data_IF_079680564707
#
_entry.id   IF_079680564707
#
_cell.length_a   1.000
_cell.length_b   1.000
_cell.length_c   1.000
_cell.angle_alpha   90.00
_cell.angle_beta   90.00
_cell.angle_gamma   90.00
#
_symmetry.space_group_name_H-M   'P 1'
#
loop_
_entity.id
_entity.type
_entity.pdbx_description
1 polymer ?
#
# COMPACT_ATOMS: atom_id res chain seq x y z
N UNK A 1 -7.36 -3.47 27.14
CA UNK A 1 -6.80 -2.96 25.93
C UNK A 1 -5.26 -3.16 25.66
N UNK A 2 -4.88 -3.50 24.56
CA UNK A 2 -3.04 -3.81 24.41
C UNK A 2 -2.78 -2.22 23.53
N UNK A 3 -1.62 -1.86 23.96
CA UNK A 3 -1.42 -0.63 23.10
C UNK A 3 -0.63 -1.00 22.26
N UNK A 4 -0.80 0.12 20.97
CA UNK A 4 -0.44 0.08 19.75
C UNK A 4 1.33 -0.33 19.75
N UNK A 5 2.08 -0.23 20.73
CA UNK A 5 3.29 -0.25 20.43
C UNK A 5 3.35 -2.16 21.05
N UNK A 6 2.93 -2.55 21.62
CA UNK A 6 2.66 -3.91 22.16
C UNK A 6 1.96 -4.57 21.31
N UNK A 7 1.14 -4.48 20.75
CA UNK A 7 0.33 -5.02 19.22
C UNK A 7 1.76 -5.02 17.94
N UNK A 8 2.55 -4.28 18.05
CA UNK A 8 3.76 -3.92 17.04
C UNK A 8 4.94 -4.85 17.89
N UNK A 9 5.51 -5.07 18.78
CA UNK A 9 6.50 -5.58 19.23
C UNK A 9 5.95 -6.80 19.28
N UNK A 10 4.73 -7.70 19.31
CA UNK A 10 4.42 -8.77 19.18
C UNK A 10 3.55 -9.32 18.21
N UNK A 11 3.94 -8.35 17.05
CA UNK A 11 3.35 -9.10 15.58
C UNK A 11 4.26 -10.01 15.03
N UNK A 12 5.19 -10.56 15.68
CA UNK A 12 6.12 -12.54 15.62
C UNK A 12 6.28 -11.89 14.03
N UNK A 13 6.47 -13.54 13.90
CA UNK A 13 7.06 -13.56 12.17
C UNK A 13 5.56 -12.68 11.19
N UNK A 14 4.25 -12.72 11.57
CA UNK A 14 3.49 -12.45 10.74
C UNK A 14 3.51 -10.82 10.47
N UNK A 15 4.57 -10.08 11.55
CA UNK A 15 4.18 -8.69 11.29
C UNK A 15 5.91 -8.34 10.69
N UNK A 16 6.78 -9.40 10.23
CA UNK A 16 7.89 -9.31 10.20
C UNK A 16 8.29 -9.63 8.80
N UNK A 17 8.48 -8.84 7.84
CA UNK A 17 9.26 -9.16 6.18
C UNK A 17 9.87 -10.65 6.20
N UNK A 18 9.74 -11.57 5.42
CA UNK A 18 10.59 -12.41 4.96
C UNK A 18 12.03 -12.26 5.10
N UNK A 19 13.10 -12.74 5.63
CA UNK A 19 15.03 -13.01 5.90
C UNK A 19 15.70 -12.61 4.33
N UNK A 20 14.65 -13.16 3.38
CA UNK A 20 15.77 -12.59 1.99
C UNK A 20 15.64 -10.99 1.70
N UNK A 21 14.07 -10.45 2.23
CA UNK A 21 13.65 -9.16 2.06
C UNK A 21 14.66 -8.04 3.35
N UNK A 22 14.36 -8.53 4.41
CA UNK A 22 16.01 -7.84 5.25
C UNK A 22 17.37 -7.96 4.70
N UNK A 23 17.82 -8.92 4.21
CA UNK A 23 19.33 -9.21 3.61
C UNK A 23 19.32 -8.52 2.29
N UNK A 24 17.90 -8.22 1.62
CA UNK A 24 17.97 -7.13 0.37
C UNK A 24 18.33 -5.92 0.30
N UNK A 25 17.32 -5.54 1.80
CA UNK A 25 17.71 -4.17 2.06
C UNK A 25 18.53 -4.06 3.01
N UNK A 26 19.33 -4.58 3.97
CA UNK A 26 20.82 -4.41 4.17
C UNK A 26 21.92 -4.06 3.48
N UNK A 27 21.47 -5.17 1.91
CA UNK A 27 22.64 -5.38 1.20
C UNK A 27 22.38 -3.65 0.70
N UNK A 28 20.68 -3.16 0.15
CA UNK A 28 20.90 -1.54 -0.23
C UNK A 28 21.17 -0.89 -0.06
N UNK A 29 21.50 -0.71 1.84
CA UNK A 29 21.69 0.05 2.94
C UNK A 29 23.46 0.44 2.75
N UNK A 30 24.18 -0.80 2.22
CA UNK A 30 25.66 -1.05 1.96
C UNK A 30 26.18 -0.35 1.03
N UNK A 31 26.91 0.91 1.06
CA UNK A 31 27.31 1.95 0.15
C UNK A 31 28.57 0.76 -0.36
N UNK A 32 29.00 -0.45 -0.39
CA UNK A 32 29.64 -0.94 -0.76
C UNK A 32 29.37 -1.95 -1.99
N UNK A 33 27.67 -2.52 -1.29
CA UNK A 33 27.17 -3.63 -2.03
C UNK A 33 27.21 -3.25 -3.48
N UNK A 34 27.34 -3.83 -4.41
CA UNK A 34 27.15 -3.80 -6.13
C UNK A 34 25.48 -4.40 -6.25
N UNK A 35 24.93 -3.58 -7.29
CA UNK A 35 23.85 -4.14 -8.27
C UNK A 35 23.87 -5.80 -8.41
N UNK A 36 24.83 -6.47 -8.41
CA UNK A 36 25.14 -7.76 -8.66
C UNK A 36 25.20 -8.73 -6.94
N UNK A 37 25.36 -7.85 -6.45
CA UNK A 37 25.27 -8.48 -4.75
C UNK A 37 23.88 -8.67 -4.68
N UNK A 38 23.33 -7.29 -4.65
CA UNK A 38 21.89 -7.73 -4.42
C UNK A 38 20.94 -8.66 -5.19
N UNK A 39 21.05 -8.80 -6.63
CA UNK A 39 20.15 -9.62 -7.88
C UNK A 39 20.52 -11.23 -7.41
N UNK A 40 22.03 -11.15 -6.62
CA UNK A 40 22.17 -12.68 -5.99
C UNK A 40 21.25 -12.57 -4.84
N UNK A 41 21.15 -12.09 -4.14
CA UNK A 41 20.26 -12.31 -2.56
C UNK A 41 18.71 -12.35 -3.25
N UNK A 42 18.37 -11.68 -4.06
CA UNK A 42 17.21 -11.84 -4.84
C UNK A 42 16.62 -13.36 -5.62
N UNK A 43 18.03 -13.59 -6.25
CA UNK A 43 17.82 -14.98 -6.79
C UNK A 43 18.09 -16.13 -6.20
N UNK A 44 18.29 -15.85 -4.72
CA UNK A 44 18.37 -17.07 -3.53
C UNK A 44 16.82 -17.35 -3.47
N UNK A 45 15.84 -16.50 -3.69
CA UNK A 45 14.59 -16.83 -3.30
C UNK A 45 13.74 -16.67 -4.61
N UNK A 46 13.68 -18.28 -5.54
CA UNK A 46 12.78 -17.88 -6.63
C UNK A 46 10.91 -17.51 -7.18
N UNK A 47 10.97 -17.50 -5.67
CA UNK A 47 9.00 -16.97 -5.54
C UNK A 47 9.37 -15.56 -5.57
N UNK A 48 9.79 -15.03 -5.05
CA UNK A 48 10.54 -13.46 -4.99
C UNK A 48 10.78 -12.94 -5.97
N UNK A 49 11.98 -13.63 -6.71
CA UNK A 49 12.35 -13.60 -8.40
C UNK A 49 11.18 -13.27 -9.31
N UNK A 50 10.51 -14.32 -9.40
CA UNK A 50 9.18 -14.64 -10.53
C UNK A 50 8.09 -13.47 -9.68
N UNK A 51 8.19 -12.97 -8.49
CA UNK A 51 6.84 -11.81 -8.49
C UNK A 51 7.36 -10.79 -8.63
N UNK A 52 8.56 -10.64 -8.51
CA UNK A 52 9.76 -9.10 -8.60
C UNK A 52 9.76 -8.81 -10.48
N UNK A 53 10.05 -10.18 -11.00
CA UNK A 53 10.24 -10.28 -12.72
C UNK A 53 8.59 -9.58 -12.87
N UNK A 54 7.46 -10.35 -12.71
CA UNK A 54 6.03 -10.28 -13.18
C UNK A 54 5.67 -8.34 -12.87
N UNK A 55 6.13 -7.99 -11.55
CA UNK A 55 5.56 -6.82 -11.21
C UNK A 55 6.23 -5.75 -12.12
N UNK A 56 7.87 -5.89 -12.48
CA UNK A 56 8.75 -5.12 -13.58
C UNK A 56 8.07 -5.26 -14.91
N UNK A 57 7.57 -6.47 -15.38
CA UNK A 57 7.06 -6.39 -16.88
C UNK A 57 5.72 -5.92 -16.89
N UNK A 58 5.36 -5.72 -15.71
CA UNK A 58 3.75 -5.29 -15.61
C UNK A 58 3.80 -4.05 -17.02
N UNK A 59 2.65 -3.56 -17.37
CA UNK A 59 2.03 -2.50 -17.86
C UNK A 59 2.34 -0.75 -17.08
N UNK A 60 2.62 -0.91 -16.19
CA UNK A 60 2.96 -0.13 -15.09
C UNK A 60 4.41 0.47 -15.19
N UNK A 61 5.04 -0.44 -15.29
CA UNK A 61 6.40 0.21 -15.78
C UNK A 61 6.93 0.20 -17.20
N UNK A 62 5.75 -0.02 -18.17
CA UNK A 62 5.67 0.35 -19.59
C UNK A 62 7.11 0.16 -20.30
N UNK A 63 8.49 -1.14 -19.96
CA UNK A 63 8.77 -1.08 -20.83
C UNK A 63 8.70 -2.12 -22.11
N UNK A 64 9.40 -1.43 -22.94
CA UNK A 64 9.10 -1.86 -24.40
C UNK A 64 9.79 -3.52 -24.54
N UNK A 65 10.62 -3.59 -23.67
CA UNK A 65 11.28 -5.50 -24.46
C UNK A 65 10.87 -5.77 -22.48
N UNK A 66 10.29 -7.38 -22.80
CA UNK A 66 10.46 -8.16 -21.48
C UNK A 66 11.63 -8.58 -20.58
N UNK A 67 11.46 -8.11 -19.48
CA UNK A 67 12.58 -8.25 -18.58
C UNK A 67 12.58 -9.67 -17.92
N UNK A 68 13.84 -10.06 -18.50
CA UNK A 68 14.37 -11.95 -18.40
C UNK A 68 15.05 -11.75 -16.89
N UNK A 69 15.50 -10.81 -16.62
CA UNK A 69 16.43 -11.10 -15.43
C UNK A 69 16.41 -9.80 -14.09
N UNK A 70 16.63 -10.42 -12.96
CA UNK A 70 16.75 -9.22 -11.72
C UNK A 70 17.83 -8.64 -12.42
N UNK A 71 19.04 -8.91 -12.57
CA UNK A 71 20.22 -7.77 -13.26
C UNK A 71 19.74 -6.59 -14.16
N UNK A 72 18.48 -7.38 -14.89
CA UNK A 72 18.33 -6.35 -16.11
C UNK A 72 17.29 -5.07 -15.10
N UNK A 73 16.62 -5.95 -14.54
CA UNK A 73 15.22 -5.18 -13.34
C UNK A 73 16.14 -4.63 -12.64
N UNK A 74 16.64 -4.75 -12.09
CA UNK A 74 17.63 -3.47 -11.41
C UNK A 74 18.19 -2.20 -12.00
N UNK A 75 18.75 -2.66 -13.28
CA UNK A 75 19.62 -1.80 -14.37
C UNK A 75 18.44 -0.86 -14.93
N UNK A 76 17.03 -1.34 -15.19
CA UNK A 76 16.06 -0.51 -15.58
C UNK A 76 15.12 0.78 -14.50
N UNK A 77 14.69 0.02 -13.36
CA UNK A 77 14.17 0.62 -12.44
C UNK A 77 15.24 1.60 -11.68
N UNK A 78 16.53 0.82 -11.34
CA UNK A 78 16.97 1.85 -10.48
C UNK A 78 17.28 1.37 -9.24
N UNK A 79 18.73 1.51 -8.15
CA UNK A 79 18.30 0.65 -7.03
C UNK A 79 17.37 1.51 -5.94
N UNK A 80 16.90 2.67 -6.09
CA UNK A 80 15.69 3.35 -5.12
C UNK A 80 14.35 2.56 -5.24
N UNK A 81 13.86 2.55 -6.59
CA UNK A 81 12.95 1.83 -6.89
C UNK A 81 13.06 0.38 -6.78
N UNK A 82 14.07 -0.52 -6.78
CA UNK A 82 14.03 -1.68 -6.21
C UNK A 82 13.54 -2.29 -5.21
N UNK A 83 13.91 -1.32 -3.72
CA UNK A 83 12.98 -1.34 -3.05
C UNK A 83 11.91 -1.51 -2.78
N UNK A 84 11.16 -0.32 -3.40
CA UNK A 84 9.65 -0.48 -3.51
C UNK A 84 9.27 -1.61 -4.12
N UNK A 85 9.46 -2.16 -5.33
CA UNK A 85 9.58 -3.63 -5.62
C UNK A 85 9.52 -4.86 -5.24
N UNK A 86 10.66 -4.84 -4.42
CA UNK A 86 11.31 -6.17 -3.46
C UNK A 86 9.68 -6.11 -2.38
N UNK A 87 10.03 -4.64 -1.72
CA UNK A 87 8.39 -4.89 -0.71
C UNK A 87 7.22 -5.00 -1.55
N UNK A 88 6.64 -4.57 -1.90
CA UNK A 88 5.28 -4.87 -3.09
C UNK A 88 5.12 -6.82 -3.17
N UNK A 89 6.61 -7.00 -4.07
CA UNK A 89 6.60 -8.53 -4.38
C UNK A 89 6.49 -9.28 -2.99
N UNK A 90 6.66 -8.78 -2.03
CA UNK A 90 7.14 -9.59 -0.75
C UNK A 90 5.45 -9.56 0.61
N UNK A 91 4.55 -8.37 0.31
CA UNK A 91 3.67 -7.65 1.00
C UNK A 91 2.32 -9.45 0.58
N UNK A 92 2.19 -9.18 -0.45
CA UNK A 92 1.02 -10.40 -0.93
C UNK A 92 1.21 -11.31 -0.30
N UNK A 93 2.43 -12.01 0.67
CA UNK A 93 3.06 -13.43 1.17
C UNK A 93 3.02 -13.32 2.93
N UNK A 94 2.84 -12.25 3.14
CA UNK A 94 3.00 -12.05 4.59
C UNK A 94 1.69 -12.03 5.12
N UNK A 95 0.45 -11.85 5.10
CA UNK A 95 -0.78 -12.62 5.57
C UNK A 95 -1.86 -13.36 5.05
N UNK A 96 -0.83 -14.36 4.19
CA UNK A 96 -1.61 -15.96 4.26
C UNK A 96 -2.28 -15.89 5.42
N UNK A 97 -3.36 -17.14 5.14
CA UNK A 97 -4.00 -17.60 6.18
C UNK A 97 -4.89 -16.83 6.87
N UNK A 98 -5.23 -15.68 7.11
CA UNK A 98 -6.12 -15.12 7.59
C UNK A 98 -7.68 -15.20 6.65
N UNK A 99 -8.43 -16.30 8.04
CA UNK A 99 -9.66 -16.77 7.76
C UNK A 99 -10.82 -15.35 6.64
N UNK A 100 -11.78 -16.47 5.82
CA UNK A 100 -12.05 -15.73 4.88
C UNK A 100 -13.21 -15.04 5.20
N UNK A 101 -13.99 -15.39 6.93
CA UNK A 101 -14.81 -15.20 7.30
C UNK A 101 -14.68 -13.57 7.65
N UNK A 102 -13.32 -12.93 8.17
CA UNK A 102 -12.72 -12.20 8.72
C UNK A 102 -12.41 -11.19 7.47
N UNK A 103 -11.84 -11.14 6.38
CA UNK A 103 -11.71 -10.78 5.11
C UNK A 103 -11.61 -11.15 3.82
N UNK A 104 -12.16 -10.98 2.57
CA UNK A 104 -11.99 -11.52 1.47
C UNK A 104 -10.35 -10.58 1.12
N UNK A 105 -9.54 -11.52 0.81
CA UNK A 105 -7.95 -11.24 0.63
C UNK A 105 -8.05 -10.94 -0.94
N UNK A 106 -8.92 -11.69 -1.69
CA UNK A 106 -8.71 -10.99 -3.33
C UNK A 106 -9.20 -9.37 -3.08
N UNK A 107 -10.39 -9.30 -2.58
CA UNK A 107 -11.16 -7.91 -2.90
C UNK A 107 -10.01 -6.82 -2.11
N UNK A 108 -9.66 -7.29 -1.16
CA UNK A 108 -8.30 -6.87 -0.11
C UNK A 108 -7.17 -6.14 -1.29
N UNK A 109 -6.71 -7.40 -1.62
CA UNK A 109 -5.55 -6.71 -2.67
C UNK A 109 -5.88 -6.38 -3.94
N UNK A 110 -6.70 -6.23 -4.29
CA UNK A 110 -7.75 -5.86 -5.20
C UNK A 110 -7.89 -4.22 -5.11
N UNK A 111 -8.29 -4.12 -4.16
CA UNK A 111 -8.31 -2.59 -3.63
C UNK A 111 -7.03 -1.83 -3.16
N UNK A 112 -6.56 -2.55 -2.67
CA UNK A 112 -4.94 -2.01 -2.55
C UNK A 112 -4.30 -1.91 -3.43
N UNK A 113 -4.23 -2.48 -4.85
CA UNK A 113 -3.17 -2.53 -5.68
C UNK A 113 -4.20 -1.42 -6.49
N UNK A 114 -5.69 -1.32 -6.48
CA UNK A 114 -6.41 -0.08 -7.45
C UNK A 114 -5.99 1.44 -6.44
N UNK A 115 -5.46 1.39 -5.14
CA UNK A 115 -5.40 2.43 -4.78
C UNK A 115 -3.82 3.03 -4.74
N UNK A 116 -3.02 1.88 -4.88
CA UNK A 116 -1.70 2.41 -5.92
C UNK A 116 -1.05 2.95 -6.66
N UNK A 117 -2.70 2.17 -7.70
CA UNK A 117 -2.41 2.68 -9.40
C UNK A 117 -2.82 4.40 -9.43
N UNK A 118 -4.22 4.43 -8.83
CA UNK A 118 -4.62 5.30 -8.16
C UNK A 118 -3.41 6.95 -8.34
N UNK A 119 -2.81 6.57 -6.93
CA UNK A 119 -1.77 7.22 -5.99
C UNK A 119 -0.57 7.38 -7.14
N UNK A 120 -0.53 6.71 -7.81
CA UNK A 120 0.78 6.56 -9.09
C UNK A 120 0.22 7.82 -9.87
N UNK A 121 -0.65 7.25 -10.52
CA UNK A 121 -1.71 8.53 -11.57
C UNK A 121 -1.45 9.91 -10.75
N UNK A 122 -2.18 10.20 -9.88
CA UNK A 122 -2.24 11.32 -9.19
C UNK A 122 -1.01 12.21 -9.23
N UNK A 123 -0.01 11.18 -8.24
CA UNK A 123 1.89 11.83 -8.45
C UNK A 123 2.24 12.34 -9.52
N UNK A 124 1.90 11.67 -10.67
CA UNK A 124 2.47 12.07 -11.96
C UNK A 124 1.14 13.40 -12.47
N UNK A 125 0.15 13.50 -12.44
CA UNK A 125 -0.59 14.53 -12.58
C UNK A 125 0.01 15.89 -11.79
N UNK A 126 0.43 15.62 -10.58
CA UNK A 126 0.98 16.54 -9.95
C UNK A 126 2.57 16.60 -9.98
N UNK A 127 3.15 16.09 -10.95
CA UNK A 127 4.78 15.88 -11.69
C UNK A 127 5.70 15.59 -10.37
N UNK A 128 5.19 14.62 -8.97
CA UNK A 128 6.01 14.70 -8.29
C UNK A 128 7.47 13.72 -9.03
N UNK A 129 8.53 14.00 -8.32
CA UNK A 129 9.65 13.27 -8.77
C UNK A 129 10.03 11.92 -8.51
N UNK A 130 9.25 11.42 -7.59
CA UNK A 130 9.33 9.80 -7.10
C UNK A 130 7.60 9.31 -6.87
N UNK A 131 7.51 9.30 -8.40
CA UNK A 131 6.21 8.93 -8.24
C UNK A 131 5.56 7.44 -7.61
N UNK A 132 6.79 6.51 -7.69
CA UNK A 132 6.60 5.01 -7.36
C UNK A 132 6.55 4.98 -5.85
N UNK A 133 7.14 5.74 -4.81
CA UNK A 133 6.69 6.18 -3.70
C UNK A 133 5.09 5.76 -3.43
N UNK A 134 4.45 6.71 -4.19
CA UNK A 134 2.85 6.81 -3.71
C UNK A 134 2.21 5.61 -4.31
N UNK A 135 3.04 4.79 -5.35
CA UNK A 135 2.51 3.46 -5.34
C UNK A 135 2.36 2.62 -4.13
N UNK A 136 3.47 2.24 -3.42
CA UNK A 136 3.38 1.66 -2.77
C UNK A 136 2.89 1.94 -1.40
N UNK A 137 2.53 3.31 -1.30
CA UNK A 137 2.09 3.83 -0.04
C UNK A 137 0.18 3.75 0.03
N UNK A 138 -0.12 3.69 -1.52
CA UNK A 138 -1.31 3.29 -2.13
C UNK A 138 -1.85 1.70 -1.71
N UNK A 139 -0.71 0.73 -2.10
CA UNK A 139 -0.67 -0.33 -2.10
C UNK A 139 -0.97 -1.01 -0.36
N UNK A 140 0.17 -0.17 0.58
CA UNK A 140 0.42 -0.53 1.53
C UNK A 140 -0.80 0.23 2.55
N UNK A 141 -1.77 1.01 2.38
CA UNK A 141 -2.36 1.62 3.01
C UNK A 141 -3.19 1.39 4.25
N UNK A 142 -3.71 0.05 3.77
CA UNK A 142 -4.66 -0.54 4.32
C UNK A 142 -3.99 -2.24 5.43
N UNK A 143 -2.65 -2.23 5.19
CA UNK A 143 -1.86 -3.28 5.89
C UNK A 143 -1.58 -3.73 7.23
N UNK A 144 -1.97 -2.19 7.92
CA UNK A 144 -3.25 -2.45 9.47
C UNK A 144 -3.76 -3.37 9.64
N UNK A 145 -4.96 -3.10 8.64
CA UNK A 145 -6.01 -4.23 9.02
C UNK A 145 -5.66 -5.28 8.97
N UNK A 146 -5.24 -5.81 8.37
CA UNK A 146 -4.49 -7.39 7.74
C UNK A 146 -3.96 -7.62 9.50
N UNK A 147 -2.99 -6.97 10.16
CA UNK A 147 -2.30 -7.03 11.45
C UNK A 147 -3.45 -7.18 12.59
N UNK A 148 -3.95 -6.29 12.02
CA UNK A 148 -5.12 -6.47 13.29
C UNK A 148 -6.36 -7.60 12.98
N UNK A 149 -6.38 -8.27 12.03
CA UNK A 149 -7.52 -9.41 11.74
C UNK A 149 -6.87 -10.49 12.44
N UNK A 150 -5.21 -11.00 12.08
CA UNK A 150 -4.94 -11.74 12.65
C UNK A 150 -4.32 -11.78 14.08
N UNK A 151 -3.66 -10.38 14.58
CA UNK A 151 -3.61 -10.41 16.35
C UNK A 151 -5.35 -10.11 17.21
N UNK A 152 -6.14 -9.79 16.60
CA UNK A 152 -7.14 -9.55 17.48
C UNK A 152 -8.46 -9.31 16.74
N UNK A 153 -8.48 -11.11 16.10
CA UNK A 153 -9.55 -11.34 15.24
C UNK A 153 -11.00 -11.46 16.05
N UNK A 154 -10.68 -11.86 17.66
CA UNK A 154 -12.58 -11.56 18.26
C UNK A 154 -12.56 -9.95 17.96
N UNK A 155 -11.39 -8.90 18.75
CA UNK A 155 -12.10 -8.04 18.76
C UNK A 155 -12.54 -7.47 17.62
N UNK A 156 -11.88 -7.73 16.13
CA UNK A 156 -11.65 -7.09 14.90
C UNK A 156 -13.38 -7.70 14.86
N UNK A 157 -13.51 -9.02 15.10
CA UNK A 157 -15.42 -9.29 14.82
C UNK A 157 -16.17 -8.38 15.67
N UNK A 158 -16.14 -7.96 16.78
CA UNK A 158 -16.88 -6.71 17.46
C UNK A 158 -16.95 -6.07 16.98
N UNK A 159 -15.57 -5.25 16.02
CA UNK A 159 -15.80 -3.93 15.39
C UNK A 159 -16.67 -3.67 14.07
N UNK A 160 -16.44 -5.04 13.68
CA UNK A 160 -17.47 -5.42 12.44
C UNK A 160 -18.76 -4.94 12.73
N UNK A 161 -18.89 -5.62 13.44
CA UNK A 161 -21.02 -5.55 14.14
C UNK A 161 -21.25 -4.68 14.66
N UNK A 162 -20.49 -3.80 15.33
CA UNK A 162 -21.07 -2.03 15.73
C UNK A 162 -20.56 -1.40 14.58
N UNK A 163 -19.99 -1.49 13.84
CA UNK A 163 -19.94 -0.76 12.24
C UNK A 163 -21.23 -1.18 11.38
N UNK A 164 -21.64 -2.07 11.26
CA UNK A 164 -22.76 -2.33 10.78
C UNK A 164 -23.80 -1.58 12.04
N UNK A 165 -23.92 -1.98 12.72
CA UNK A 165 -24.98 -1.44 13.79
C UNK A 165 -25.29 -0.01 14.03
N UNK A 166 -23.87 0.68 14.18
CA UNK A 166 -23.52 1.98 14.26
C UNK A 166 -23.76 3.15 12.74
N UNK A 167 -23.21 2.55 12.00
CA UNK A 167 -23.49 2.56 10.48
C UNK A 167 -21.96 3.92 10.17
N UNK A 168 -21.45 3.87 11.25
CA UNK A 168 -19.99 4.43 11.26
C UNK A 168 -18.64 4.20 10.46
N UNK A 169 -17.82 4.69 9.89
CA UNK A 169 -17.10 4.63 9.40
C UNK A 169 -15.92 3.18 9.95
N UNK A 170 -15.46 2.40 9.82
CA UNK A 170 -14.56 1.22 10.31
C UNK A 170 -13.69 1.71 11.04
N UNK A 171 -12.65 2.51 10.94
CA UNK A 171 -12.05 3.81 11.48
C UNK A 171 -12.28 3.87 13.29
N UNK A 172 -13.43 4.50 12.85
CA UNK A 172 -13.86 5.24 14.34
C UNK A 172 -14.03 4.61 15.03
N UNK A 173 -14.84 3.10 14.53
CA UNK A 173 -14.92 2.11 15.42
C UNK A 173 -13.73 1.26 16.48
N UNK A 174 -12.90 1.63 15.24
CA UNK A 174 -11.74 1.10 15.72
C UNK A 174 -11.20 1.85 16.49
N UNK A 175 -10.97 3.14 16.88
CA UNK A 175 -10.45 4.24 17.78
C UNK A 175 -11.36 3.88 18.90
N UNK A 176 -12.45 3.74 18.51
CA UNK A 176 -13.54 3.16 19.92
C UNK A 176 -13.29 2.20 21.22
N UNK A 177 -12.91 0.56 19.98
CA UNK A 177 -12.27 -0.26 21.07
C UNK A 177 -11.20 -0.64 21.36
N UNK A 178 -10.52 -0.16 19.84
CA UNK A 178 -9.36 -0.85 20.67
C UNK A 178 -8.25 0.70 20.61
N UNK A 179 -8.82 2.27 20.50
CA UNK A 179 -7.85 2.82 21.03
C UNK A 179 -7.25 3.56 19.73
N UNK A 180 -6.94 2.76 18.34
CA UNK A 180 -6.08 2.94 17.47
C UNK A 180 -6.87 2.79 16.19
N UNK A 181 -6.70 3.40 14.94
CA UNK A 181 -7.34 2.72 13.64
C UNK A 181 -6.11 2.06 13.03
N UNK A 182 -6.73 1.33 11.89
CA UNK A 182 -5.34 0.67 11.09
C UNK A 182 -4.65 1.30 10.29
N UNK A 183 -4.91 2.48 10.39
CA UNK A 183 -3.67 3.61 9.31
C UNK A 183 -2.80 3.56 10.22
N UNK A 184 -3.42 4.21 11.24
CA UNK A 184 -1.65 3.97 13.02
C UNK A 184 -1.29 2.58 13.27
N UNK A 185 -2.01 1.74 12.70
CA UNK A 185 -1.09 0.18 12.74
C UNK A 185 -0.61 0.37 11.85
N UNK A 186 -1.03 0.18 10.44
CA UNK A 186 -0.04 0.09 9.48
C UNK A 186 1.26 0.93 8.78
N UNK A 187 1.56 2.88 9.77
CA UNK A 187 2.43 3.48 9.12
C UNK A 187 3.37 2.78 10.47
N UNK A 188 2.70 2.36 11.63
CA UNK A 188 3.29 1.68 12.93
C UNK A 188 4.10 0.90 12.40
N UNK A 189 3.67 -0.81 11.68
CA UNK A 189 4.51 -1.39 11.28
C UNK A 189 5.15 -1.46 10.13
N UNK A 190 5.36 -0.40 9.27
CA UNK A 190 5.79 -0.35 8.35
C UNK A 190 7.09 0.51 8.83
N UNK A 191 7.28 1.12 9.56
CA UNK A 191 8.54 1.75 10.48
C UNK A 191 9.39 0.70 11.24
N UNK A 192 8.45 -0.54 11.89
CA UNK A 192 8.88 -2.10 12.60
C UNK A 192 9.73 -2.49 11.14
N UNK A 193 9.37 -2.69 10.04
CA UNK A 193 10.09 -3.09 8.70
C UNK A 193 11.18 -1.63 7.99
N UNK A 194 11.41 -0.81 8.76
CA UNK A 194 12.49 0.19 8.47
C UNK A 194 12.68 0.86 7.51
N UNK A 195 11.30 1.34 7.07
CA UNK A 195 11.25 1.68 5.77
C UNK A 195 11.07 3.36 5.80
N UNK A 196 11.48 3.90 4.74
CA UNK A 196 11.61 5.66 4.46
C UNK A 196 10.16 6.17 5.41
N UNK A 197 10.46 7.18 6.46
CA UNK A 197 9.64 7.80 7.34
C UNK A 197 8.26 8.51 6.39
N UNK A 198 8.70 8.93 5.17
CA UNK A 198 7.76 9.65 4.13
C UNK A 198 6.85 8.78 4.12
N UNK A 199 6.90 7.47 3.64
CA UNK A 199 6.27 6.42 2.96
C UNK A 199 5.37 6.04 4.51
N UNK A 200 5.95 5.64 5.92
CA UNK A 200 5.25 5.60 7.10
C UNK A 200 4.08 6.64 7.08
N UNK A 201 4.60 8.26 7.17
CA UNK A 201 3.43 8.84 7.37
C UNK A 201 2.78 8.97 6.43
N UNK A 202 2.60 8.80 4.91
CA UNK A 202 1.73 8.85 3.95
C UNK A 202 0.66 7.52 4.66
N UNK A 203 0.79 6.45 5.02
CA UNK A 203 0.03 5.54 5.42
C UNK A 203 -0.75 5.83 6.49
N UNK A 204 -0.22 6.19 7.48
CA UNK A 204 -0.64 6.38 8.81
C UNK A 204 -1.82 7.69 9.27
N UNK A 205 -1.70 8.63 8.14
CA UNK A 205 -2.43 9.63 8.28
C UNK A 205 -3.39 9.63 6.91
N UNK A 206 -3.46 8.40 6.19
CA UNK A 206 -4.48 8.54 4.56
C UNK A 206 -5.56 8.75 5.09
N UNK A 207 -6.07 8.22 6.37
CA UNK A 207 -7.73 8.51 7.17
C UNK A 207 -7.75 10.22 7.61
N UNK A 208 -6.99 11.06 7.62
CA UNK A 208 -6.54 12.08 8.60
C UNK A 208 -5.65 12.58 7.96
N UNK A 209 -5.45 13.52 6.85
CA UNK A 209 -4.17 14.20 6.47
C UNK A 209 -3.84 15.62 6.45
N UNK A 210 -4.55 16.21 7.48
CA UNK A 210 -4.51 17.47 8.11
C UNK A 210 -3.72 17.19 9.67
N UNK A 211 -3.16 15.98 10.23
CA UNK A 211 -3.41 15.57 11.37
C UNK A 211 -1.53 15.42 11.01
N UNK A 212 -1.20 15.18 9.90
CA UNK A 212 0.31 14.35 9.29
C UNK A 212 1.30 15.87 9.62
N UNK A 213 2.58 15.39 10.11
CA UNK A 213 3.56 16.55 10.07
C UNK A 213 3.48 17.53 8.78
N UNK A 214 3.49 18.52 8.98
CA UNK A 214 3.92 19.88 7.49
C UNK A 214 4.46 18.99 6.45
N UNK A 215 5.85 18.61 6.57
CA UNK A 215 6.67 17.96 5.61
C UNK A 215 6.27 17.04 4.75
N UNK A 216 5.16 16.06 5.87
CA UNK A 216 4.46 15.03 4.68
C UNK A 216 3.15 14.56 4.86
N UNK A 217 2.74 15.67 4.90
CA UNK A 217 1.45 16.26 4.77
C UNK A 217 0.92 16.15 3.75
N UNK A 218 1.93 16.47 2.64
CA UNK A 218 1.69 16.66 1.23
C UNK A 218 1.25 14.74 0.82
N UNK A 219 2.23 13.92 0.91
CA UNK A 219 1.84 12.68 0.72
C UNK A 219 0.93 11.55 1.73
N UNK A 220 0.41 12.10 2.67
CA UNK A 220 -0.87 11.76 3.09
C UNK A 220 -2.32 11.94 2.77
N UNK A 221 -2.00 13.64 2.15
CA UNK A 221 -3.20 13.52 1.00
C UNK A 221 -3.32 12.88 0.25
N UNK A 222 -2.62 12.75 -1.32
CA UNK A 222 -2.31 12.33 -1.90
C UNK A 222 -2.75 10.56 -1.73
N UNK A 223 -2.48 10.13 -0.73
CA UNK A 223 -3.15 8.74 -1.07
C UNK A 223 -3.99 8.68 0.04
N UNK A 224 -4.56 9.31 0.59
CA UNK A 224 -6.67 9.74 1.12
C UNK A 224 -7.06 10.09 -0.18
N UNK A 225 -6.83 10.88 -1.07
CA UNK A 225 -7.31 11.37 -2.62
C UNK A 225 -7.25 9.85 -3.40
N UNK A 226 -6.41 9.48 -3.07
CA UNK A 226 -6.41 8.32 -3.98
C UNK A 226 -7.29 7.16 -3.68
N UNK A 227 -7.36 6.90 -2.23
CA UNK A 227 -7.97 5.82 -1.87
C UNK A 227 -9.75 6.63 -1.88
N UNK A 228 -9.94 7.73 -1.76
CA UNK A 228 -11.55 8.26 -1.88
C UNK A 228 -11.72 7.86 -3.35
N UNK A 229 -11.30 8.01 -4.24
CA UNK A 229 -11.26 7.39 -5.68
C UNK A 229 -11.57 6.47 -5.96
N UNK A 230 -11.05 5.54 -5.36
CA UNK A 230 -10.90 4.14 -5.42
C UNK A 230 -12.29 3.26 -4.74
N UNK A 231 -12.62 3.82 -3.71
CA UNK A 231 -14.12 4.07 -2.72
C UNK A 231 -15.11 4.42 -3.32
N UNK A 232 -14.79 5.54 -3.93
CA UNK A 232 -16.16 6.15 -4.25
C UNK A 232 -16.40 5.95 -6.19
N UNK A 233 -15.11 5.64 -7.02
CA UNK A 233 -15.41 5.90 -8.56
C UNK A 233 -15.29 4.31 -8.83
N UNK A 234 -14.36 3.58 -8.67
CA UNK A 234 -13.87 2.13 -9.13
C UNK A 234 -14.23 1.31 -8.18
N UNK A 235 -14.21 1.15 -6.56
CA UNK A 235 -14.76 -0.01 -6.15
C UNK A 235 -15.09 0.70 -5.46
N UNK A 236 -16.78 1.08 -5.88
CA UNK A 236 -17.85 1.35 -4.53
C UNK A 236 -18.00 0.49 -3.88
N UNK A 237 -17.61 1.75 -2.95
CA UNK A 237 -18.40 0.64 -1.59
C UNK A 237 -19.91 0.88 -1.36
N UNK A 238 -20.46 -0.54 -1.11
CA UNK A 238 -21.88 -0.65 -0.82
C UNK A 238 -22.69 0.38 -0.08
N UNK A 239 -22.10 0.92 1.14
CA UNK A 239 -22.96 1.31 2.12
C UNK A 239 -22.70 2.93 2.24
N UNK A 240 -22.22 3.69 0.78
CA UNK A 240 -21.97 4.95 0.40
C UNK A 240 -23.07 5.15 -0.34
N UNK A 241 -23.53 6.15 -0.34
CA UNK A 241 -24.81 6.76 -1.22
C UNK A 241 -24.61 6.93 -2.31
N UNK A 242 -25.57 7.11 -3.66
CA UNK A 242 -25.21 7.14 -5.02
C UNK A 242 -24.84 8.50 -5.29
N UNK A 243 -24.63 10.02 -4.62
CA UNK A 243 -24.63 11.09 -4.84
C UNK A 243 -23.29 11.69 -4.00
N UNK A 244 -22.35 10.53 -3.80
CA UNK A 244 -20.94 11.32 -2.60
C UNK A 244 -19.89 11.49 -3.59
N UNK A 245 -19.71 12.73 -3.22
CA UNK A 245 -18.51 13.44 -4.30
C UNK A 245 -17.19 13.42 -3.44
N UNK A 246 -16.39 13.59 -3.60
CA UNK A 246 -14.88 14.15 -3.26
C UNK A 246 -15.18 15.40 -2.84
N UNK A 247 -14.49 15.39 -1.76
CA UNK A 247 -14.60 17.38 -0.93
C UNK A 247 -13.94 18.26 -1.81
N UNK A 248 -14.15 18.83 -2.41
CA UNK A 248 -13.48 19.81 -3.01
C UNK A 248 -12.09 20.26 -2.29
N UNK A 249 -12.39 20.28 -1.43
CA UNK A 249 -10.83 20.70 -0.30
C UNK A 249 -10.14 19.77 -0.39
N UNK A 250 -10.80 18.35 -0.70
CA UNK A 250 -9.51 17.70 -1.15
C UNK A 250 -8.60 17.70 -1.98
N UNK A 251 -9.18 18.05 -3.33
CA UNK A 251 -8.37 17.93 -4.27
C UNK A 251 -7.69 19.24 -4.20
N UNK A 252 -8.04 20.78 -3.58
CA UNK A 252 -7.46 21.80 -3.40
C UNK A 252 -5.86 21.46 -2.44
N UNK A 253 -6.12 20.80 -1.62
CA UNK A 253 -5.22 20.52 -0.98
C UNK A 253 -3.93 20.38 -1.76
N UNK A 254 -4.17 18.56 -2.43
CA UNK A 254 -3.70 17.71 -3.72
C UNK A 254 -3.36 19.06 -4.54
N UNK A 255 -3.85 20.27 -4.93
CA UNK A 255 -3.29 20.65 -6.20
C UNK A 255 -3.99 20.75 -7.38
N UNK A 256 -5.22 19.76 -7.09
CA UNK A 256 -5.90 19.66 -8.23
C UNK A 256 -7.05 19.89 -8.25
N UNK A 257 -7.98 20.07 -9.96
CA UNK A 257 -9.19 19.97 -9.62
C UNK A 257 -10.32 18.86 -10.13
N UNK A 258 -11.30 19.19 -9.48
CA UNK A 258 -12.24 17.78 -9.53
C UNK A 258 -12.44 17.57 -11.51
N UNK A 259 -11.81 18.15 -12.82
CA UNK A 259 -12.53 18.17 -13.40
C UNK A 259 -11.13 17.09 -14.30
N UNK A 260 -10.14 16.98 -13.42
CA UNK A 260 -9.24 15.87 -13.93
C UNK A 260 -9.53 14.36 -13.30
N UNK A 261 -10.97 13.99 -12.72
CA UNK A 261 -11.18 12.64 -11.95
C UNK A 261 -11.12 11.69 -13.61
N UNK A 262 -12.14 12.39 -14.10
CA UNK A 262 -12.33 11.25 -15.28
C UNK A 262 -10.96 10.67 -16.21
N UNK A 263 -10.23 11.54 -16.13
CA UNK A 263 -8.77 11.41 -16.77
C UNK A 263 -8.28 10.65 -15.75
N UNK A 264 -7.55 10.72 -14.88
CA UNK A 264 -7.38 9.83 -13.81
C UNK A 264 -8.04 8.38 -13.71
N UNK A 265 -8.77 8.51 -13.79
CA UNK A 265 -10.27 7.40 -13.68
C UNK A 265 -9.42 6.52 -14.88
N UNK A 266 -9.71 6.74 -15.92
CA UNK A 266 -9.16 6.06 -17.44
C UNK A 266 -8.04 5.56 -17.59
N UNK A 267 -6.94 6.53 -16.81
CA UNK A 267 -6.08 5.97 -16.92
C UNK A 267 -5.17 5.09 -15.77
N UNK A 268 -5.86 5.13 -14.70
CA UNK A 268 -6.03 4.27 -13.47
C UNK A 268 -6.49 2.57 -13.84
N UNK A 269 -7.54 2.79 -14.76
CA UNK A 269 -8.22 1.45 -15.27
C UNK A 269 -7.57 0.57 -16.06
N UNK A 270 -6.62 1.45 -17.21
CA UNK A 270 -5.69 0.96 -18.05
C UNK A 270 -4.72 0.37 -17.04
N UNK A 271 -4.13 0.65 -16.28
CA UNK A 271 -2.86 0.41 -15.52
C UNK A 271 -3.31 -0.49 -14.66
N UNK A 272 -4.40 -0.81 -13.91
CA UNK A 272 -4.86 -1.73 -13.18
C UNK A 272 -4.90 -3.21 -13.76
N UNK A 273 -6.59 -3.33 -15.62
CA UNK A 273 -6.59 -4.59 -15.68
C UNK A 273 -5.03 -4.79 -16.50
N UNK A 274 -4.14 -3.95 -16.81
CA UNK A 274 -2.94 -4.45 -17.05
C UNK A 274 -2.12 -5.04 -16.11
N UNK A 275 -2.12 -4.54 -14.96
CA UNK A 275 -0.84 -5.54 -13.78
C UNK A 275 -2.20 -5.93 -12.84
N UNK A 276 -3.35 -6.14 -12.91
CA UNK A 276 -4.28 -7.25 -12.35
C UNK A 276 -3.60 -8.92 -12.62
N UNK A 277 -3.39 -9.30 -13.63
CA UNK A 277 -3.37 -10.53 -14.11
C UNK A 277 -2.19 -11.10 -13.88
N UNK A 278 -1.47 -10.03 -13.58
CA UNK A 278 0.09 -10.38 -13.36
C UNK A 278 0.31 -10.56 -12.31
N UNK A 279 0.19 -9.89 -10.83
CA UNK A 279 -0.67 -10.18 -9.07
C UNK A 279 -0.64 -10.98 -8.73
N UNK A 280 -2.08 -11.77 -9.57
CA UNK A 280 -3.16 -12.35 -9.10
C UNK A 280 -3.47 -13.59 -10.15
N UNK A 281 -2.62 -13.36 -10.70
CA UNK A 281 -3.08 -14.90 -11.75
C UNK A 281 -1.81 -15.65 -11.66
#
# INVERSE_FOLDING_TARGET
MISLEKLIEHSGKLGSLPAVVYRVFEAMDDPKSTATQIGRIINDDPALTARLLKLVNSPFYGFAAKVDTVYRAIALIGHRELRSVVLAASALKIFDGIPAELVDMQAFWRRSLYTGVVARVLAAFRREKEIERFFIAGLLHDIGSLLLYVQQPEQMTMVIQQQRQQQLPIWDVEKQELGYDHAEVGGSLLRKWNLPPVLCQAVRFHLYPEQAPEDDRSGAWLVHLAWQIVRYHLERDPMLDDDVSIDEAIWQANGLKPDVLEQIVIKAEQQYMASRDILFG
#
